data_IF_679537391636
#
_entry.id   IF_679537391636
#
_cell.length_a   1.000
_cell.length_b   1.000
_cell.length_c   1.000
_cell.angle_alpha   90.00
_cell.angle_beta   90.00
_cell.angle_gamma   90.00
#
_symmetry.space_group_name_H-M   'P 1'
#
loop_
_entity.id
_entity.type
_entity.pdbx_description
1 polymer ?
#
# COMPACT_ATOMS: atom_id res chain seq x y z
N UNK A 1 3.33 43.08 20.25
CA UNK A 1 4.71 43.04 20.43
C UNK A 1 5.20 42.16 19.12
N UNK A 2 6.25 42.74 18.47
CA UNK A 2 6.50 42.92 16.96
C UNK A 2 6.68 41.40 16.13
N UNK A 3 6.17 41.25 15.06
CA UNK A 3 7.05 40.83 13.73
C UNK A 3 8.03 39.43 13.75
N UNK A 4 7.65 38.92 13.07
CA UNK A 4 8.61 39.38 11.64
C UNK A 4 8.05 38.29 10.10
N UNK A 5 7.63 39.32 9.00
CA UNK A 5 7.24 38.66 7.53
C UNK A 5 8.70 39.13 6.49
N UNK A 6 9.56 37.62 6.46
CA UNK A 6 10.54 37.85 5.75
C UNK A 6 10.38 38.38 3.92
N UNK A 7 10.22 39.48 3.74
CA UNK A 7 9.79 39.57 2.15
C UNK A 7 11.29 39.97 1.68
N UNK A 8 11.64 39.05 0.93
CA UNK A 8 12.37 39.29 -0.09
C UNK A 8 11.87 39.89 -1.73
N UNK A 9 12.29 41.21 -1.87
CA UNK A 9 11.70 42.09 -2.97
C UNK A 9 13.11 41.52 -3.91
N UNK A 10 13.14 40.75 -5.13
CA UNK A 10 13.73 41.04 -6.26
C UNK A 10 13.17 42.21 -7.16
N UNK A 11 13.40 43.51 -6.47
CA UNK A 11 12.86 44.50 -7.53
C UNK A 11 13.79 45.49 -7.53
N UNK A 12 15.15 46.09 -8.05
CA UNK A 12 15.44 47.24 -8.16
C UNK A 12 14.77 48.76 -9.08
N UNK A 13 14.71 49.61 -8.19
CA UNK A 13 13.90 50.44 -9.02
C UNK A 13 14.40 51.10 -10.29
N UNK A 14 13.23 51.16 -10.87
CA UNK A 14 13.64 51.43 -12.46
C UNK A 14 13.30 50.05 -13.59
N UNK A 15 12.57 49.00 -12.71
CA UNK A 15 12.33 47.73 -13.97
C UNK A 15 11.10 47.96 -14.34
N UNK A 16 11.21 48.04 -16.05
CA UNK A 16 9.95 48.15 -16.71
C UNK A 16 9.25 46.58 -16.70
N UNK A 17 8.06 46.26 -16.31
CA UNK A 17 7.96 45.06 -16.42
C UNK A 17 7.35 44.56 -17.49
N UNK A 18 7.29 43.87 -18.46
CA UNK A 18 6.10 43.75 -19.67
C UNK A 18 5.18 43.24 -19.31
N UNK A 19 3.84 44.27 -20.21
CA UNK A 19 2.52 43.43 -20.07
C UNK A 19 2.57 42.01 -20.18
N UNK A 20 1.97 41.18 -19.29
CA UNK A 20 1.53 39.92 -19.12
C UNK A 20 2.54 39.01 -18.16
N UNK A 21 3.30 39.02 -17.89
CA UNK A 21 4.04 38.43 -17.02
C UNK A 21 3.24 38.17 -15.49
N UNK A 22 3.32 36.73 -15.03
CA UNK A 22 2.41 36.88 -14.02
C UNK A 22 3.19 37.36 -12.86
N UNK A 23 2.56 38.34 -12.09
CA UNK A 23 3.43 39.27 -11.02
C UNK A 23 2.81 38.89 -9.59
N UNK A 24 2.12 37.41 -9.77
CA UNK A 24 2.46 37.20 -8.70
C UNK A 24 1.48 35.93 -8.61
N UNK A 25 2.44 34.71 -8.16
CA UNK A 25 1.97 33.40 -8.02
C UNK A 25 1.34 32.95 -6.56
N UNK A 26 -0.09 32.77 -6.56
CA UNK A 26 -0.81 32.55 -5.51
C UNK A 26 -0.71 30.89 -4.64
N UNK A 27 0.15 30.56 -3.90
CA UNK A 27 0.44 29.36 -3.60
C UNK A 27 -0.89 29.50 -1.95
N UNK A 28 -1.99 28.49 -2.83
CA UNK A 28 -2.49 28.13 -1.29
C UNK A 28 -1.97 27.02 -0.90
N UNK A 29 -1.33 27.21 0.31
CA UNK A 29 -1.09 26.90 1.15
C UNK A 29 -1.80 25.64 1.85
N UNK A 30 -3.14 25.24 1.96
CA UNK A 30 -4.03 24.99 2.66
C UNK A 30 -4.73 23.95 2.38
N UNK A 31 -4.53 23.54 1.27
CA UNK A 31 -5.30 22.20 0.65
C UNK A 31 -4.56 22.04 0.02
N UNK A 32 -3.26 21.38 -0.16
CA UNK A 32 -2.89 20.24 -0.55
C UNK A 32 -3.00 19.01 -1.13
N UNK A 33 -3.16 18.70 -2.54
CA UNK A 33 -3.52 17.56 -2.94
C UNK A 33 -2.46 16.20 -3.73
N UNK A 34 -2.61 15.12 -3.53
CA UNK A 34 -1.76 14.53 -4.25
C UNK A 34 -2.21 13.71 -5.17
N UNK A 35 -1.73 13.98 -6.41
CA UNK A 35 -2.14 12.94 -7.77
C UNK A 35 -0.85 11.98 -7.94
N UNK A 36 -1.63 10.61 -7.42
CA UNK A 36 -1.39 9.47 -7.81
C UNK A 36 -1.68 8.62 -9.09
N UNK A 37 -0.72 8.24 -9.83
CA UNK A 37 -1.09 7.10 -11.28
C UNK A 37 -1.36 5.83 -10.70
N UNK A 38 -2.39 5.01 -10.74
CA UNK A 38 -2.63 3.94 -10.63
C UNK A 38 -2.77 2.90 -11.96
N UNK A 39 -1.87 1.64 -11.76
CA UNK A 39 -2.82 0.27 -12.73
C UNK A 39 -3.89 0.13 -12.99
N UNK A 40 -4.30 0.12 -14.15
CA UNK A 40 -5.92 -0.57 -14.20
C UNK A 40 -6.60 -1.58 -13.31
N UNK A 41 -5.57 -2.44 -13.34
CA UNK A 41 -6.16 -3.37 -12.30
C UNK A 41 -5.81 -3.42 -11.15
N UNK A 42 -5.14 -2.58 -10.66
CA UNK A 42 -5.03 -2.45 -9.28
C UNK A 42 -5.66 -1.46 -8.56
N UNK A 43 -6.73 -0.62 -9.58
CA UNK A 43 -7.89 0.41 -8.76
C UNK A 43 -8.90 -0.45 -7.84
N UNK A 44 -8.98 -1.98 -8.02
CA UNK A 44 -9.77 -2.38 -6.55
C UNK A 44 -9.24 -2.30 -5.85
N UNK A 45 -8.04 -2.15 -5.44
CA UNK A 45 -7.21 -1.51 -4.46
C UNK A 45 -7.25 0.43 -4.03
N UNK A 46 -7.55 0.87 -4.51
CA UNK A 46 -6.76 2.22 -4.83
C UNK A 46 -8.69 3.40 -4.95
N UNK A 47 -9.76 2.57 -4.12
CA UNK A 47 -10.78 3.06 -4.19
C UNK A 47 -11.02 4.46 -3.20
N UNK A 48 -12.31 5.17 -3.09
CA UNK A 48 -12.59 6.37 -2.72
C UNK A 48 -12.81 6.11 -1.11
N UNK A 49 -11.94 7.15 -0.19
CA UNK A 49 -12.24 6.57 1.44
C UNK A 49 -11.07 5.58 1.23
N UNK A 50 -10.08 4.81 0.99
CA UNK A 50 -9.04 4.48 0.89
C UNK A 50 -8.29 5.18 1.97
N UNK A 51 -7.35 4.67 3.32
CA UNK A 51 -6.05 5.33 3.68
C UNK A 51 -4.74 5.15 2.64
N UNK A 52 -4.31 6.03 2.28
CA UNK A 52 -3.02 6.24 1.58
C UNK A 52 -1.58 6.90 2.74
N UNK A 53 -0.82 6.06 2.06
CA UNK A 53 0.87 6.27 2.97
C UNK A 53 1.51 7.03 1.61
N UNK A 54 1.85 8.53 1.74
CA UNK A 54 2.22 8.89 1.21
C UNK A 54 3.49 9.68 1.88
N UNK A 55 4.76 8.95 0.71
CA UNK A 55 6.27 8.96 1.44
C UNK A 55 6.56 9.94 0.28
N UNK A 56 7.34 11.12 0.32
CA UNK A 56 8.10 12.27 -0.61
C UNK A 56 9.37 11.60 -1.14
N UNK A 57 9.55 11.74 -2.19
CA UNK A 57 10.74 11.01 -2.61
C UNK A 57 12.03 11.75 -3.04
N UNK A 58 11.61 13.54 -2.90
CA UNK A 58 12.85 14.50 -2.69
C UNK A 58 13.09 14.26 -1.30
N UNK A 59 12.90 14.39 0.14
CA UNK A 59 13.51 14.51 0.70
C UNK A 59 13.58 12.83 1.53
N UNK A 60 14.41 12.01 1.34
CA UNK A 60 13.99 10.80 2.81
C UNK A 60 13.80 10.75 3.80
N UNK A 61 14.45 11.83 4.23
CA UNK A 61 14.34 12.18 6.27
C UNK A 61 12.60 12.54 6.97
N UNK A 62 11.92 13.15 5.44
CA UNK A 62 10.40 13.56 5.57
C UNK A 62 10.03 12.58 6.04
N UNK A 63 8.80 12.83 7.17
CA UNK A 63 8.19 11.91 7.70
C UNK A 63 7.01 11.75 6.61
N UNK A 64 6.71 10.29 6.67
CA UNK A 64 5.03 9.93 6.23
C UNK A 64 4.23 10.47 6.49
N UNK A 65 2.81 10.84 5.10
CA UNK A 65 2.23 11.87 5.62
C UNK A 65 1.06 10.24 5.41
N UNK A 66 -0.13 10.25 6.44
CA UNK A 66 -1.51 9.54 5.96
C UNK A 66 -2.40 10.38 5.26
N UNK A 67 -3.05 10.10 4.45
CA UNK A 67 -3.67 10.52 3.35
C UNK A 67 -4.82 9.67 3.03
N UNK A 68 -5.89 10.08 2.42
CA UNK A 68 -7.07 9.38 1.95
C UNK A 68 -7.89 9.76 0.53
N UNK A 69 -8.00 8.46 -0.20
CA UNK A 69 -7.98 8.62 -1.70
C UNK A 69 -9.53 9.48 -1.48
N UNK A 70 -10.15 10.56 -2.45
CA UNK A 70 -10.75 11.39 -1.97
C UNK A 70 -11.36 11.02 -3.87
N UNK A 71 -11.24 11.07 -4.72
CA UNK A 71 -11.55 10.56 -6.11
C UNK A 71 -10.73 9.78 -7.11
N UNK A 72 -11.14 8.99 -7.70
CA UNK A 72 -10.37 7.69 -8.97
C UNK A 72 -11.27 8.73 -10.18
N UNK A 73 -10.40 9.14 -10.89
CA UNK A 73 -10.82 9.34 -12.30
C UNK A 73 -11.68 8.11 -13.25
N UNK A 74 -12.39 8.51 -13.86
CA UNK A 74 -13.34 6.82 -14.36
C UNK A 74 -12.19 7.61 -16.49
N UNK A 75 -11.27 7.28 -16.56
CA UNK A 75 -9.95 7.65 -17.48
C UNK A 75 -8.67 7.20 -17.42
N UNK A 76 -8.29 6.61 -18.21
CA UNK A 76 -6.86 6.16 -18.51
C UNK A 76 -6.10 7.41 -19.23
N UNK A 77 -5.41 8.22 -18.41
CA UNK A 77 -3.99 9.27 -19.14
C UNK A 77 -3.68 8.37 -20.46
N UNK A 78 -3.47 8.45 -21.39
CA UNK A 78 -3.06 8.36 -23.20
C UNK A 78 -2.15 8.56 -23.06
N UNK A 79 -1.14 9.31 -22.24
CA UNK A 79 0.47 9.43 -22.12
C UNK A 79 0.97 9.03 -21.22
N UNK A 80 0.43 8.25 -19.98
CA UNK A 80 0.76 7.43 -18.39
C UNK A 80 0.50 6.33 -18.79
N UNK A 81 -0.47 5.82 -19.10
CA UNK A 81 -1.59 4.76 -19.29
C UNK A 81 -1.92 4.19 -18.03
N UNK A 82 -1.69 5.55 -17.25
CA UNK A 82 -2.35 5.11 -15.57
C UNK A 82 -3.87 5.84 -15.66
N UNK A 83 -4.53 5.02 -14.33
CA UNK A 83 -5.28 6.57 -14.12
C UNK A 83 -5.07 6.79 -12.63
N UNK A 84 -5.58 8.43 -13.13
CA UNK A 84 -5.58 9.35 -11.84
C UNK A 84 -6.19 8.65 -10.80
N UNK A 85 -5.30 9.02 -9.52
CA UNK A 85 -6.48 9.20 -8.08
C UNK A 85 -6.09 10.07 -7.16
N UNK A 86 -6.77 10.85 -6.82
CA UNK A 86 -6.32 11.99 -5.49
C UNK A 86 -6.78 11.92 -4.73
N UNK A 87 -5.75 11.92 -3.80
CA UNK A 87 -5.37 12.05 -2.10
C UNK A 87 -5.55 12.90 -1.48
N UNK A 88 -6.74 13.08 -0.38
CA UNK A 88 -6.86 14.47 0.57
C UNK A 88 -5.54 13.67 1.62
N UNK A 89 -5.41 15.35 1.89
CA UNK A 89 -3.80 15.12 2.98
C UNK A 89 -4.53 16.14 4.56
N UNK A 90 -4.02 15.74 5.44
CA UNK A 90 -4.32 16.62 6.65
C UNK A 90 -4.14 17.94 6.70
N UNK A 91 -5.05 19.32 6.68
CA UNK A 91 -4.39 20.51 6.67
C UNK A 91 -2.75 20.72 7.44
N UNK A 92 -2.05 21.65 7.07
CA UNK A 92 -1.01 21.92 7.60
C UNK A 92 0.11 21.13 7.12
N UNK A 93 0.10 19.82 5.81
CA UNK A 93 1.02 18.84 5.89
C UNK A 93 1.84 20.09 4.63
N UNK A 94 2.71 19.28 5.00
CA UNK A 94 4.18 20.04 4.64
C UNK A 94 4.67 19.87 3.20
N UNK A 95 4.24 18.97 2.53
CA UNK A 95 4.63 18.45 0.86
C UNK A 95 5.09 19.53 -0.10
N UNK A 96 6.52 19.05 -0.69
CA UNK A 96 6.98 20.35 -1.79
C UNK A 96 5.86 19.91 -2.66
N UNK A 97 5.38 21.42 -3.24
CA UNK A 97 4.71 21.46 -4.52
C UNK A 97 5.35 20.94 -5.59
N UNK A 98 4.73 20.33 -6.71
CA UNK A 98 5.22 19.64 -7.79
C UNK A 98 6.21 18.57 -7.48
N UNK A 99 6.16 18.45 -5.89
CA UNK A 99 7.25 17.27 -5.37
C UNK A 99 6.67 15.66 -5.93
N UNK A 100 8.33 14.81 -6.22
CA UNK A 100 7.26 13.33 -6.53
C UNK A 100 7.04 12.88 -5.13
N UNK A 101 6.26 12.20 -5.09
CA UNK A 101 6.13 10.75 -3.61
C UNK A 101 5.62 9.91 -4.30
N UNK A 102 5.38 8.69 -3.04
CA UNK A 102 5.15 7.46 -3.37
C UNK A 102 3.82 7.40 -2.39
N UNK A 103 3.01 6.68 -3.26
CA UNK A 103 1.57 5.95 -2.24
C UNK A 103 1.71 4.64 -1.78
N UNK A 104 1.98 4.50 -0.83
CA UNK A 104 1.35 3.11 -0.37
C UNK A 104 0.11 3.37 0.00
N UNK A 105 -0.52 1.94 -0.37
CA UNK A 105 -1.71 1.63 -0.55
C UNK A 105 -2.40 -0.32 0.14
N UNK A 106 -2.48 0.30 1.74
CA UNK A 106 -3.13 -1.73 2.39
C UNK A 106 -3.97 -2.40 1.28
N UNK A 107 -3.92 -3.22 0.73
CA UNK A 107 -4.58 -4.35 0.18
C UNK A 107 -4.85 -4.82 1.31
N UNK A 108 -6.09 -4.76 1.86
CA UNK A 108 -6.71 -6.03 2.88
C UNK A 108 -7.92 -6.89 2.45
N UNK A 109 -7.43 -8.06 1.53
CA UNK A 109 -8.85 -9.03 1.40
C UNK A 109 -9.50 -9.56 2.33
N UNK A 110 -10.63 -8.42 2.90
CA UNK A 110 -11.58 -9.05 3.76
C UNK A 110 -12.17 -10.32 3.21
N UNK A 111 -12.36 -11.02 3.92
CA UNK A 111 -12.58 -13.15 3.52
C UNK A 111 -10.72 -14.04 3.21
N UNK A 112 -10.34 -13.60 2.98
CA UNK A 112 -8.71 -14.49 2.49
C UNK A 112 -8.23 -15.30 4.12
N UNK A 113 -8.18 -16.43 3.70
CA UNK A 113 -7.14 -17.65 4.57
C UNK A 113 -5.98 -17.26 4.65
N UNK A 114 -5.60 -16.55 5.85
CA UNK A 114 -3.82 -16.40 5.56
C UNK A 114 -3.04 -17.36 7.04
N UNK A 115 -1.99 -17.58 6.25
CA UNK A 115 -1.06 -19.02 6.53
C UNK A 115 0.52 -17.73 7.27
N UNK A 116 0.89 -18.32 8.27
CA UNK A 116 2.20 -17.99 8.23
C UNK A 116 3.13 -18.30 6.69
N UNK A 117 4.06 -17.95 6.32
CA UNK A 117 5.15 -17.99 5.22
C UNK A 117 5.71 -19.84 5.45
N UNK A 118 6.30 -19.86 7.01
CA UNK A 118 6.55 -20.87 7.41
C UNK A 118 5.87 -22.51 6.62
N UNK A 119 4.67 -22.07 7.14
CA UNK A 119 3.25 -22.76 7.18
C UNK A 119 3.58 -23.40 5.57
N UNK A 120 3.65 -22.80 4.78
CA UNK A 120 3.50 -23.34 3.17
C UNK A 120 5.19 -24.25 2.96
N UNK A 121 4.68 -25.17 2.14
CA UNK A 121 5.55 -25.70 1.29
C UNK A 121 5.51 -26.35 -0.04
N UNK A 122 6.28 -26.16 -0.64
CA UNK A 122 5.98 -26.61 -1.98
C UNK A 122 6.01 -27.98 -2.15
N UNK A 123 5.09 -28.70 -2.96
CA UNK A 123 4.90 -30.37 -2.76
C UNK A 123 6.14 -31.03 -4.50
N UNK A 124 6.37 -32.06 -4.57
CA UNK A 124 6.69 -32.76 -5.46
C UNK A 124 6.44 -32.30 -6.67
N UNK A 125 4.50 -32.36 -6.92
CA UNK A 125 4.00 -31.65 -8.30
C UNK A 125 3.84 -30.24 -8.70
N UNK A 126 5.51 -29.47 -7.88
CA UNK A 126 5.15 -28.09 -7.96
C UNK A 126 3.44 -27.35 -8.08
N UNK A 127 2.94 -27.58 -6.76
CA UNK A 127 2.06 -26.98 -6.18
C UNK A 127 2.26 -26.68 -4.72
N UNK A 128 1.54 -25.94 -4.10
CA UNK A 128 2.12 -25.64 -2.41
C UNK A 128 1.07 -26.38 -1.63
N UNK A 129 1.84 -26.86 -0.55
CA UNK A 129 0.55 -27.14 0.62
C UNK A 129 0.80 -26.90 2.19
N UNK A 130 -0.19 -27.06 2.75
CA UNK A 130 0.14 -27.03 4.40
C UNK A 130 -0.42 -28.32 4.96
N UNK A 131 -0.24 -28.56 5.89
CA UNK A 131 -0.32 -28.86 7.15
C UNK A 131 -1.09 -28.65 8.21
N UNK A 132 -2.18 -29.08 8.44
CA UNK A 132 -3.37 -28.84 9.77
C UNK A 132 -2.86 -30.20 10.50
N UNK A 133 -3.40 -29.89 12.21
CA UNK A 133 -3.66 -30.46 12.76
C UNK A 133 -5.15 -30.89 13.06
N UNK A 134 -5.96 -32.28 13.26
CA UNK A 134 -6.74 -33.34 13.39
C UNK A 134 -6.70 -33.98 14.07
N UNK A 135 -7.32 -34.18 15.41
CA UNK A 135 -7.21 -35.45 16.43
C UNK A 135 -5.76 -35.75 16.61
N UNK A 136 -4.97 -34.77 16.72
CA UNK A 136 -3.30 -34.98 17.17
C UNK A 136 -2.76 -36.01 15.73
N UNK A 137 -3.93 -36.05 14.16
CA UNK A 137 -2.48 -36.38 13.17
C UNK A 137 -2.90 -34.98 12.44
N UNK A 138 -1.32 -34.92 11.77
CA UNK A 138 -1.29 -34.34 10.42
C UNK A 138 -2.36 -34.50 9.31
N UNK A 139 -3.10 -33.24 8.77
CA UNK A 139 -3.43 -33.41 7.52
C UNK A 139 -3.73 -32.72 6.35
N UNK A 140 -2.66 -33.09 5.11
CA UNK A 140 -2.18 -32.25 4.18
C UNK A 140 -3.52 -31.67 3.58
N UNK A 141 -3.22 -30.23 3.19
CA UNK A 141 -3.78 -29.38 1.93
C UNK A 141 -3.17 -29.17 0.99
N UNK A 142 -3.72 -29.34 -0.41
CA UNK A 142 -3.19 -29.15 -1.41
C UNK A 142 -3.68 -27.48 -1.28
N UNK A 143 -2.74 -26.46 -2.02
CA UNK A 143 -3.39 -25.28 -1.60
C UNK A 143 -3.06 -24.12 -2.82
N UNK A 144 -3.81 -23.14 -3.12
CA UNK A 144 -3.54 -22.24 -4.40
C UNK A 144 -3.30 -21.22 -3.27
N UNK A 145 -1.49 -20.44 -3.65
CA UNK A 145 -1.53 -19.22 -3.08
C UNK A 145 -2.06 -17.84 -3.44
N UNK A 146 -2.08 -16.81 -2.78
CA UNK A 146 -2.58 -15.42 -3.13
C UNK A 146 -1.67 -14.42 -2.79
N UNK A 147 -2.35 -13.44 -1.99
CA UNK A 147 -1.56 -12.69 -2.15
C UNK A 147 -0.62 -12.78 -0.85
N UNK A 148 0.42 -12.24 -1.00
CA UNK A 148 1.59 -12.51 0.32
C UNK A 148 2.63 -11.03 0.60
N UNK A 149 2.72 -11.31 2.18
CA UNK A 149 3.17 -10.02 2.66
C UNK A 149 4.65 -10.53 3.49
N UNK A 150 5.87 -10.07 4.04
CA UNK A 150 6.80 -10.62 4.72
C UNK A 150 6.45 -11.74 5.72
N UNK A 151 5.33 -11.83 6.26
CA UNK A 151 4.49 -12.10 7.84
C UNK A 151 4.55 -13.59 7.14
N UNK A 152 3.02 -13.33 6.14
CA UNK A 152 1.82 -14.26 5.39
C UNK A 152 1.38 -14.19 4.19
N UNK A 153 0.79 -15.55 3.92
CA UNK A 153 0.82 -15.67 2.43
C UNK A 153 -0.85 -16.59 2.54
N UNK A 154 -1.70 -15.68 1.87
CA UNK A 154 -3.25 -15.82 1.66
C UNK A 154 -2.68 -17.29 1.01
N UNK A 155 -3.96 -18.20 1.31
CA UNK A 155 -4.22 -19.41 1.20
C UNK A 155 -5.37 -19.49 0.32
N UNK A 156 -5.23 -20.46 -0.48
CA UNK A 156 -7.30 -20.87 -0.78
C UNK A 156 -7.03 -22.61 -1.32
N UNK A 157 -8.02 -23.00 -0.52
CA UNK A 157 -8.64 -24.51 -0.68
C UNK A 157 -9.80 -24.45 0.23
N UNK A 158 -10.63 -25.34 -0.31
CA UNK A 158 -12.02 -25.70 -0.40
C UNK A 158 -12.32 -26.79 1.10
N UNK A 159 -10.98 -27.04 1.61
CA UNK A 159 -11.20 -28.24 2.49
C UNK A 159 -10.41 -27.59 3.91
N UNK A 160 -9.98 -26.21 3.88
CA UNK A 160 -9.32 -25.03 4.51
C UNK A 160 -10.40 -24.31 5.20
N UNK A 161 -10.01 -23.94 6.38
CA UNK A 161 -11.16 -22.91 7.51
C UNK A 161 -10.70 -22.47 8.19
N UNK A 162 -11.31 -21.15 8.62
CA UNK A 162 -11.03 -20.33 9.70
C UNK A 162 -10.78 -21.25 11.09
N UNK A 163 -9.52 -21.18 11.74
CA UNK A 163 -9.49 -22.14 13.27
C UNK A 163 -8.79 -23.05 13.31
N UNK A 164 -8.39 -23.67 11.81
CA UNK A 164 -7.77 -24.52 11.53
C UNK A 164 -6.27 -24.56 12.15
N UNK A 165 -5.33 -25.22 13.34
CA UNK A 165 -4.41 -24.96 13.77
C UNK A 165 -3.22 -25.73 12.47
N UNK A 166 -2.55 -25.05 11.45
CA UNK A 166 -1.64 -24.61 10.80
C UNK A 166 -0.41 -25.36 11.72
N UNK A 167 0.49 -26.37 11.11
CA UNK A 167 2.09 -26.40 11.67
C UNK A 167 2.98 -25.80 10.97
N UNK A 168 3.58 -24.79 11.36
CA UNK A 168 4.52 -23.94 11.33
C UNK A 168 5.97 -24.59 11.66
N UNK A 169 6.39 -25.47 12.10
CA UNK A 169 7.83 -26.13 12.64
C UNK A 169 7.83 -27.59 12.24
N UNK A 170 8.69 -27.86 11.70
CA UNK A 170 8.74 -29.29 11.20
C UNK A 170 7.61 -30.40 10.55
N UNK A 171 7.38 -29.28 9.91
CA UNK A 171 6.30 -29.27 8.71
C UNK A 171 6.98 -29.99 7.05
N UNK A 172 8.00 -30.07 7.41
CA UNK A 172 8.93 -30.51 5.94
C UNK A 172 9.27 -31.93 5.80
N UNK A 173 8.67 -32.82 7.26
CA UNK A 173 9.00 -33.93 7.32
C UNK A 173 8.02 -34.81 8.04
N UNK A 174 6.53 -33.62 7.62
CA UNK A 174 4.96 -34.40 7.68
C UNK A 174 4.83 -35.47 6.83
N UNK A 175 4.10 -36.23 6.75
CA UNK A 175 3.38 -36.99 5.92
C UNK A 175 1.98 -36.79 6.08
N UNK A 176 0.70 -37.17 5.27
CA UNK A 176 -0.70 -37.22 5.64
C UNK A 176 -0.85 -38.21 6.52
N UNK A 177 -1.70 -37.87 7.53
CA UNK A 177 -2.12 -38.90 8.37
C UNK A 177 -1.00 -39.47 9.41
N UNK A 178 0.20 -38.56 9.38
CA UNK A 178 1.20 -38.83 10.81
C UNK A 178 0.99 -38.46 12.15
N UNK A 179 1.24 -39.19 13.14
CA UNK A 179 0.74 -38.73 14.24
C UNK A 179 1.82 -37.97 14.78
N UNK A 180 0.84 -36.49 15.24
CA UNK A 180 1.62 -35.04 15.94
C UNK A 180 1.28 -35.00 16.97
N UNK A 181 1.84 -34.13 17.76
CA UNK A 181 1.86 -33.59 19.18
C UNK A 181 2.27 -32.29 19.21
N UNK A 182 1.19 -31.00 19.53
CA UNK A 182 1.07 -30.22 19.80
C UNK A 182 2.08 -29.76 21.03
N UNK A 183 3.60 -29.40 20.56
CA UNK A 183 4.37 -28.42 21.74
C UNK A 183 3.82 -27.05 21.92
N UNK A 184 3.34 -26.42 23.09
CA UNK A 184 2.84 -25.00 23.08
C UNK A 184 4.61 -24.34 23.94
#
# INVERSE_FOLDING_TARGET
MQRRSSRHLNAQDGQIVPPGGPLVEIVAENEIEVKLGVEAEDLSAAQEGVPVTIIPLNDPTAPKVEGVVRLVTRRIDPTTRLVDVYVRLPEGTKLLLDGYVRGEIQRTERDALAVPRSAVLPNESREFEVFTVANNHAVRHTVKIGAENPNEIQVIADDLREGDPVVTVGNYELEDGMAVEIKK
#
